data_IF_784292224876
#
_entry.id   IF_784292224876
#
_cell.length_a   1.000
_cell.length_b   1.000
_cell.length_c   1.000
_cell.angle_alpha   90.00
_cell.angle_beta   90.00
_cell.angle_gamma   90.00
#
_symmetry.space_group_name_H-M   'P 1'
#
loop_
_entity.id
_entity.type
_entity.pdbx_description
1 polymer ?
#
# COMPACT_ATOMS: atom_id res chain seq x y z
N UNK A 1 12.60 3.78 2.56
CA UNK A 1 11.14 3.12 2.32
C UNK A 1 10.30 4.04 2.32
N UNK A 2 10.72 4.83 0.74
CA UNK A 2 9.97 5.65 0.33
C UNK A 2 9.33 5.63 -1.41
N UNK A 3 8.51 4.75 -1.95
CA UNK A 3 7.69 3.85 -2.47
C UNK A 3 6.41 4.31 -2.89
N UNK A 4 5.87 4.87 -4.34
CA UNK A 4 4.83 5.01 -4.36
C UNK A 4 3.61 4.37 -4.53
N UNK A 5 3.85 2.93 -4.51
CA UNK A 5 2.52 1.94 -4.32
C UNK A 5 2.79 1.51 -2.87
N UNK A 6 3.58 1.84 -1.80
CA UNK A 6 3.23 1.96 -0.18
C UNK A 6 2.92 2.48 0.60
N UNK A 7 2.23 2.71 1.37
CA UNK A 7 0.83 4.15 1.99
C UNK A 7 2.39 4.56 3.04
N UNK A 8 2.22 5.76 3.09
CA UNK A 8 3.16 6.43 3.73
C UNK A 8 2.67 6.94 5.15
N UNK A 9 3.34 6.43 6.11
CA UNK A 9 3.65 6.52 7.70
C UNK A 9 4.06 8.00 7.60
N UNK A 10 3.29 9.10 7.74
CA UNK A 10 3.82 10.23 8.33
C UNK A 10 4.00 10.39 9.68
N UNK A 11 4.07 10.15 10.52
CA UNK A 11 4.13 10.32 12.44
C UNK A 11 3.53 8.96 12.88
N UNK A 12 3.97 9.05 14.12
CA UNK A 12 4.03 7.99 15.14
C UNK A 12 4.06 9.08 16.57
N UNK A 13 2.16 8.94 17.06
CA UNK A 13 2.16 9.52 18.08
C UNK A 13 2.25 8.28 18.99
N UNK A 14 2.80 8.40 20.51
CA UNK A 14 2.72 7.94 21.76
C UNK A 14 2.02 8.85 23.25
N UNK A 15 1.06 8.22 23.18
CA UNK A 15 0.29 8.74 24.89
C UNK A 15 -0.41 8.05 25.49
N UNK A 16 -0.20 7.85 26.80
CA UNK A 16 -0.72 7.07 28.01
C UNK A 16 -0.56 5.61 26.95
N UNK A 17 0.68 5.16 27.49
CA UNK A 17 0.49 3.23 26.58
C UNK A 17 0.48 3.24 25.28
N UNK A 18 -0.77 4.22 24.48
CA UNK A 18 -1.30 3.83 23.49
C UNK A 18 -0.73 4.65 22.24
N UNK A 19 0.44 4.05 20.96
CA UNK A 19 0.88 3.90 20.20
C UNK A 19 0.02 4.34 19.02
N UNK A 20 -0.27 5.70 17.92
CA UNK A 20 -1.11 6.30 17.17
C UNK A 20 -0.25 6.25 15.95
N UNK A 21 -0.77 5.64 14.79
CA UNK A 21 0.13 5.90 13.25
C UNK A 21 -0.81 6.64 12.92
N UNK A 22 -0.23 7.80 11.81
CA UNK A 22 -0.91 8.36 10.91
C UNK A 22 0.05 8.38 9.62
N UNK A 23 -0.93 7.81 8.85
CA UNK A 23 -0.78 7.31 7.32
C UNK A 23 -1.31 8.66 6.55
N UNK A 24 -0.58 8.84 4.99
CA UNK A 24 -1.58 9.11 4.53
C UNK A 24 -2.57 8.40 3.59
N UNK A 25 -3.98 9.53 3.47
CA UNK A 25 -5.24 9.29 3.19
C UNK A 25 -5.12 8.61 1.89
N UNK A 26 -6.19 7.42 1.91
CA UNK A 26 -6.61 6.61 0.84
C UNK A 26 -7.68 6.52 0.67
N UNK A 27 -8.48 7.10 -0.50
CA UNK A 27 -10.32 7.40 -0.48
C UNK A 27 -10.64 6.03 -0.40
N UNK A 28 -10.46 4.76 -0.85
CA UNK A 28 -10.75 3.24 -0.47
C UNK A 28 -9.95 2.35 -0.80
N UNK A 29 -10.02 1.51 -0.55
CA UNK A 29 -9.35 0.13 -0.37
C UNK A 29 -10.05 -0.88 -1.70
N UNK A 30 -9.12 -2.05 -2.24
CA UNK A 30 -9.29 -2.41 -3.51
C UNK A 30 -10.94 -2.91 -3.38
N UNK A 31 -10.63 -3.84 -1.68
CA UNK A 31 -11.92 -4.86 -1.22
C UNK A 31 -13.06 -4.05 -1.67
N UNK A 32 -13.35 -2.50 -0.79
CA UNK A 32 -14.28 -1.44 -1.68
C UNK A 32 -14.66 -1.50 -2.99
N UNK A 33 -13.26 -0.78 -3.64
CA UNK A 33 -13.78 -0.66 -5.03
C UNK A 33 -14.64 -1.60 -5.59
N UNK A 34 -13.85 -3.44 -5.22
CA UNK A 34 -14.49 -3.98 -5.85
C UNK A 34 -15.87 -4.37 -5.40
N UNK A 35 -16.49 -4.43 -4.44
CA UNK A 35 -18.16 -4.61 -3.76
C UNK A 35 -18.96 -3.49 -4.77
N UNK A 36 -18.31 -2.23 -4.94
CA UNK A 36 -18.98 -1.49 -4.96
C UNK A 36 -19.58 -0.89 -6.36
N UNK A 37 -18.57 -1.61 -7.41
CA UNK A 37 -18.30 -1.84 -8.92
C UNK A 37 -19.82 -2.31 -9.71
N UNK A 38 -20.29 -1.20 -10.32
CA UNK A 38 -21.79 -1.62 -11.14
C UNK A 38 -21.38 -2.17 -12.39
N UNK A 39 -20.04 -2.25 -12.78
CA UNK A 39 -19.49 -3.07 -14.43
C UNK A 39 -18.03 -3.67 -13.80
N UNK A 40 -17.71 -4.71 -14.23
CA UNK A 40 -16.96 -5.47 -14.45
C UNK A 40 -15.77 -4.42 -14.87
N UNK A 41 -14.39 -4.99 -13.63
CA UNK A 41 -13.24 -3.82 -14.57
C UNK A 41 -12.56 -4.55 -15.88
N UNK A 42 -12.14 -3.84 -16.66
CA UNK A 42 -11.51 -4.26 -17.60
C UNK A 42 -10.18 -4.65 -17.31
N UNK A 43 -9.38 -5.56 -18.23
CA UNK A 43 -8.34 -6.05 -17.77
C UNK A 43 -7.18 -5.04 -17.65
N UNK A 44 -7.21 -4.20 -19.04
CA UNK A 44 -6.35 -2.79 -17.90
C UNK A 44 -6.05 -2.69 -17.22
N UNK A 45 -7.20 -2.22 -16.11
CA UNK A 45 -7.60 -1.61 -15.01
C UNK A 45 -6.64 -2.98 -13.94
N UNK A 46 -6.94 -3.81 -14.35
CA UNK A 46 -6.90 -5.34 -13.24
C UNK A 46 -5.36 -5.41 -13.64
N UNK A 47 -4.64 -5.12 -14.39
CA UNK A 47 -3.30 -5.41 -15.11
C UNK A 47 -2.53 -4.17 -14.46
N UNK A 48 -3.17 -3.22 -14.50
CA UNK A 48 -2.04 -2.04 -13.89
C UNK A 48 -2.32 -1.83 -11.99
N UNK A 49 -3.61 -2.67 -11.80
CA UNK A 49 -3.58 -2.92 -10.03
C UNK A 49 -2.32 -3.84 -9.71
N UNK A 50 -2.54 -5.04 -9.88
CA UNK A 50 -1.32 -5.82 -9.92
C UNK A 50 -0.03 -5.45 -10.37
N UNK A 51 0.02 -4.16 -11.36
CA UNK A 51 1.48 -3.86 -11.49
C UNK A 51 2.34 -3.43 -10.32
N UNK A 52 1.03 -2.30 -9.66
CA UNK A 52 1.32 -1.38 -8.85
C UNK A 52 1.50 -2.35 -7.20
N UNK A 53 0.94 -3.31 -7.26
CA UNK A 53 0.96 -4.37 -5.86
C UNK A 53 2.35 -5.03 -6.45
N UNK A 54 2.88 -5.60 -7.26
CA UNK A 54 3.84 -6.42 -7.51
C UNK A 54 5.18 -5.35 -7.52
N UNK A 55 5.57 -3.89 -8.00
CA UNK A 55 6.15 -2.94 -7.69
C UNK A 55 6.31 -2.55 -6.23
N UNK A 56 5.32 -2.19 -5.47
CA UNK A 56 5.47 -2.52 -3.97
C UNK A 56 6.02 -3.65 -2.97
N UNK A 57 5.59 -4.67 -3.77
CA UNK A 57 6.20 -6.25 -3.19
C UNK A 57 7.71 -6.26 -3.28
N UNK A 58 8.39 -6.20 -4.56
CA UNK A 58 9.50 -6.20 -4.95
C UNK A 58 10.01 -5.39 -4.31
N UNK A 59 9.90 -3.96 -3.91
CA UNK A 59 10.59 -2.99 -3.43
C UNK A 59 10.51 -3.70 -1.92
N UNK A 60 9.16 -3.80 -1.01
CA UNK A 60 10.07 -4.70 0.05
C UNK A 60 10.68 -5.63 0.00
N UNK A 61 10.65 -6.92 -0.95
CA UNK A 61 11.83 -7.71 -0.61
C UNK A 61 13.15 -7.55 -1.18
N UNK A 62 13.39 -6.53 -1.86
CA UNK A 62 14.75 -6.07 -1.82
C UNK A 62 15.27 -5.70 -1.25
N UNK A 63 14.33 -5.07 0.07
CA UNK A 63 14.94 -4.60 1.61
C UNK A 63 15.45 -5.65 2.25
N UNK A 64 14.86 -6.57 2.36
CA UNK A 64 15.31 -7.50 2.72
C UNK A 64 16.68 -8.39 2.64
N UNK A 65 16.88 -8.25 1.62
CA UNK A 65 18.28 -8.76 1.07
C UNK A 65 19.60 -8.29 1.98
N UNK A 66 19.27 -6.70 1.86
CA UNK A 66 20.28 -5.98 2.25
C UNK A 66 20.81 -5.54 3.27
N UNK A 67 20.49 -6.38 4.22
CA UNK A 67 20.88 -6.57 5.26
C UNK A 67 21.59 -7.95 6.20
N UNK A 68 22.22 -8.16 4.89
CA UNK A 68 23.75 -9.17 5.48
C UNK A 68 25.16 -8.61 4.26
N UNK A 69 25.39 -7.73 5.10
CA UNK A 69 26.95 -7.46 4.73
C UNK A 69 27.58 -6.69 6.34
#
# INVERSE_FOLDING_TARGET
MNHPNIVKLKEVIQESDILYFVFEYMECNLYQLMKDREKMFSEGEVRNWCFQVFQGLAYMHQWDTSTVI
#
